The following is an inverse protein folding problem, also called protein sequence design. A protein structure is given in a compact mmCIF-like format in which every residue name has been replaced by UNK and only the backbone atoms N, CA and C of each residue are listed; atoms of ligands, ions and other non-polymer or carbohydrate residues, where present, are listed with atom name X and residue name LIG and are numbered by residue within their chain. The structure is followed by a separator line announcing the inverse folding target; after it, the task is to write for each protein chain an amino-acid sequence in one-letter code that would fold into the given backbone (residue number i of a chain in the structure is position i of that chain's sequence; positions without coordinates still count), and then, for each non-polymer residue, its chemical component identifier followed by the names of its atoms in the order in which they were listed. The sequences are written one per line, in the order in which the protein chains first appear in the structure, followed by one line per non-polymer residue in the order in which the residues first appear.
data_IF_926366986513
#
_entry.id   IF_926366986513
#
_cell.length_a   1.000
_cell.length_b   1.000
_cell.length_c   1.000
_cell.angle_alpha   90.00
_cell.angle_beta   90.00
_cell.angle_gamma   90.00
#
_symmetry.space_group_name_H-M   'P 1'
#
loop_
_entity.id
_entity.type
_entity.pdbx_description
1 polymer ?
#
# COMPACT_ATOMS: atom_id res chain seq x y z
N UNK A 1 -33.61 5.48 12.04
CA UNK A 1 -33.12 5.12 11.05
C UNK A 1 -31.88 4.00 10.93
N UNK A 2 -32.15 3.04 10.20
CA UNK A 2 -31.18 2.20 9.86
C UNK A 2 -30.43 2.11 8.26
N UNK A 3 -29.50 1.92 8.80
CA UNK A 3 -28.20 2.42 7.68
C UNK A 3 -27.21 1.03 7.16
N UNK A 4 -27.46 0.55 6.25
CA UNK A 4 -26.42 -0.49 5.76
C UNK A 4 -25.25 0.10 5.12
N UNK A 5 -24.56 -0.86 5.07
CA UNK A 5 -22.90 -0.92 4.22
C UNK A 5 -22.71 -2.04 4.33
N UNK A 6 -22.57 -2.02 2.84
CA UNK A 6 -21.99 -3.17 2.55
C UNK A 6 -20.73 -2.97 1.53
N UNK A 7 -19.53 -3.84 2.38
CA UNK A 7 -18.03 -3.74 2.21
C UNK A 7 -17.23 -3.25 3.31
N UNK A 8 -16.43 -3.84 4.11
CA UNK A 8 -15.59 -3.42 5.45
C UNK A 8 -14.25 -2.79 4.66
N UNK A 9 -14.30 -2.16 3.23
CA UNK A 9 -12.89 -1.63 2.48
C UNK A 9 -12.68 -0.24 2.78
N UNK A 10 -11.97 0.23 2.75
CA UNK A 10 -11.40 1.44 3.51
C UNK A 10 -12.33 2.65 3.57
N UNK A 11 -13.31 2.77 2.01
CA UNK A 11 -14.41 3.45 2.03
C UNK A 11 -15.09 2.97 3.05
N UNK A 12 -15.65 1.84 3.21
CA UNK A 12 -16.72 1.52 3.90
C UNK A 12 -16.67 1.26 5.24
N UNK A 13 -15.46 1.36 6.09
CA UNK A 13 -14.74 2.00 7.44
C UNK A 13 -14.98 3.40 7.51
N UNK A 14 -14.98 4.06 6.96
CA UNK A 14 -14.64 5.44 6.57
C UNK A 14 -16.27 6.45 6.76
N UNK A 15 -16.88 5.62 5.93
CA UNK A 15 -18.25 5.70 6.12
C UNK A 15 -19.01 5.50 7.43
N UNK A 16 -18.17 3.79 8.03
CA UNK A 16 -18.93 3.56 9.31
C UNK A 16 -18.67 4.56 10.44
N UNK A 17 -17.21 5.20 10.41
CA UNK A 17 -17.01 6.04 11.10
C UNK A 17 -17.30 7.39 11.29
N UNK A 18 -17.59 7.69 10.21
CA UNK A 18 -18.24 9.06 9.51
C UNK A 18 -19.75 8.89 10.41
N UNK A 19 -20.59 8.04 10.12
CA UNK A 19 -22.27 8.14 10.55
C UNK A 19 -21.61 7.65 11.49
N UNK A 20 -20.88 7.05 12.43
CA UNK A 20 -21.19 6.94 14.13
C UNK A 20 -20.78 7.62 14.78
N UNK A 21 -20.13 9.23 14.48
CA UNK A 21 -19.52 9.88 14.54
C UNK A 21 -20.91 11.33 14.86
N UNK A 22 -21.54 10.89 13.33
CA UNK A 22 -22.74 12.60 12.80
C UNK A 22 -23.74 12.16 12.99
N UNK A 23 -23.79 10.66 13.41
CA UNK A 23 -25.43 10.43 13.63
C UNK A 23 -25.52 9.20 14.63
N UNK A 24 -25.56 9.41 16.08
CA UNK A 24 -25.10 8.51 16.61
C UNK A 24 -26.26 8.11 17.33
N UNK A 25 -28.02 8.34 16.64
CA UNK A 25 -29.17 8.00 16.77
C UNK A 25 -29.16 6.93 15.89
N UNK A 26 -28.34 6.43 14.55
CA UNK A 26 -28.81 5.64 13.62
C UNK A 26 -28.00 4.54 14.02
N UNK A 27 -29.09 3.17 13.44
CA UNK A 27 -28.66 1.89 13.46
C UNK A 27 -27.99 1.46 12.23
N UNK A 28 -26.50 1.47 12.85
CA UNK A 28 -25.46 1.17 11.85
C UNK A 28 -25.39 -0.62 11.65
N UNK A 29 -25.50 -1.10 10.97
CA UNK A 29 -25.35 -2.43 10.18
C UNK A 29 -23.69 -2.53 9.04
N UNK A 30 -22.67 -3.27 9.61
CA UNK A 30 -21.44 -3.02 8.12
C UNK A 30 -21.57 -4.59 8.00
N UNK A 31 -21.78 -4.96 6.50
CA UNK A 31 -21.29 -6.02 6.01
C UNK A 31 -20.21 -7.00 5.36
N UNK A 32 -19.72 -7.92 5.33
CA UNK A 32 -18.77 -8.44 4.20
C UNK A 32 -18.64 -9.68 3.49
N UNK A 33 -18.41 -9.85 2.38
CA UNK A 33 -17.96 -11.29 2.03
C UNK A 33 -17.47 -11.85 2.56
N UNK A 34 -16.18 -11.70 3.03
CA UNK A 34 -15.48 -12.51 3.82
C UNK A 34 -15.27 -12.70 4.98
N UNK A 35 -14.76 -13.65 5.73
CA UNK A 35 -14.05 -14.06 7.25
C UNK A 35 -14.05 -12.87 8.09
N UNK A 36 -13.41 -12.31 9.04
CA UNK A 36 -13.07 -11.89 9.79
C UNK A 36 -11.40 -11.79 9.27
N UNK A 37 -10.83 -10.74 9.61
CA UNK A 37 -9.18 -10.88 9.59
C UNK A 37 -8.79 -11.26 10.83
N UNK A 38 -9.39 -11.00 11.78
CA UNK A 38 -9.10 -11.62 13.30
C UNK A 38 -8.80 -13.15 13.46
N UNK A 39 -9.57 -13.95 12.16
CA UNK A 39 -9.68 -15.06 12.45
C UNK A 39 -9.21 -15.67 11.32
N UNK A 40 -8.87 -15.12 10.36
CA UNK A 40 -7.62 -15.02 9.27
C UNK A 40 -6.36 -15.00 8.76
N UNK A 41 -5.37 -15.85 9.33
CA UNK A 41 -3.53 -16.01 8.82
C UNK A 41 -3.99 -15.02 7.65
N UNK A 42 -4.40 -15.11 6.87
CA UNK A 42 -4.17 -14.58 5.03
C UNK A 42 -4.13 -13.35 5.14
N UNK A 43 -2.95 -12.86 5.08
CA UNK A 43 -2.52 -11.74 4.73
C UNK A 43 -2.79 -11.50 3.22
N UNK A 44 -3.79 -10.16 3.13
CA UNK A 44 -4.70 -9.96 1.50
C UNK A 44 -4.33 -8.77 1.36
N UNK A 45 -3.44 -8.39 -0.17
CA UNK A 45 -3.28 -6.98 -0.13
C UNK A 45 -1.77 -6.49 -0.31
N UNK A 46 -1.71 -4.90 -0.64
CA UNK A 46 -0.39 -4.99 -0.30
C UNK A 46 -0.12 -3.49 0.30
N UNK A 47 0.57 -1.97 0.00
CA UNK A 47 0.62 -1.31 0.92
C UNK A 47 -0.46 -0.21 0.56
N UNK A 48 -1.52 0.33 0.84
CA UNK A 48 -1.61 1.46 0.64
C UNK A 48 -1.14 2.85 1.24
N UNK A 49 -1.16 3.93 0.54
CA UNK A 49 -0.84 4.79 1.14
C UNK A 49 -1.72 6.28 1.35
N UNK A 50 -1.68 6.64 2.67
CA UNK A 50 -2.56 7.75 2.99
C UNK A 50 -2.10 9.14 2.73
N UNK A 51 -2.53 9.72 1.91
CA UNK A 51 -2.33 11.54 1.94
C UNK A 51 -2.68 12.10 3.20
N UNK A 52 -1.99 13.64 2.61
CA UNK A 52 -2.31 14.43 3.74
C UNK A 52 -3.89 14.70 4.19
N UNK A 53 -4.48 15.22 2.91
CA UNK A 53 -6.30 15.20 3.00
C UNK A 53 -6.99 13.93 3.29
N UNK A 54 -6.29 12.52 2.92
CA UNK A 54 -7.02 11.40 3.55
C UNK A 54 -6.73 11.41 5.01
N UNK A 55 -5.59 11.38 5.39
CA UNK A 55 -5.40 12.08 7.34
C UNK A 55 -6.15 12.54 7.52
N UNK A 56 -6.55 14.23 7.18
CA UNK A 56 -7.31 15.11 7.59
C UNK A 56 -8.52 14.91 7.97
N UNK A 57 -9.48 13.86 6.73
CA UNK A 57 -10.29 13.28 6.94
C UNK A 57 -10.32 11.94 8.49
N UNK A 58 -9.33 11.43 8.08
CA UNK A 58 -9.26 10.17 9.48
C UNK A 58 -9.13 11.17 10.91
N UNK A 59 -8.20 12.14 10.61
CA UNK A 59 -8.21 12.95 12.33
C UNK A 59 -9.69 13.31 12.25
N UNK A 60 -10.41 13.93 11.43
CA UNK A 60 -12.06 13.65 11.77
C UNK A 60 -13.11 12.83 12.37
N UNK A 61 -12.90 11.77 12.02
CA UNK A 61 -13.75 10.69 11.29
C UNK A 61 -13.32 9.80 12.60
N UNK A 62 -12.50 9.47 12.42
CA UNK A 62 -11.23 8.36 13.32
C UNK A 62 -9.94 8.33 14.22
N UNK A 63 -9.62 9.63 14.87
CA UNK A 63 -8.78 10.19 15.28
C UNK A 63 -7.83 8.92 16.44
N UNK A 64 -8.26 7.80 16.66
CA UNK A 64 -7.33 6.87 16.86
C UNK A 64 -7.03 5.81 16.08
N UNK A 65 -8.01 5.18 14.70
CA UNK A 65 -7.64 4.85 13.85
C UNK A 65 -6.22 5.14 13.19
N UNK A 66 -5.79 6.87 13.09
CA UNK A 66 -5.28 7.88 12.58
C UNK A 66 -4.03 7.64 13.58
N UNK A 67 -3.94 7.52 14.78
CA UNK A 67 -2.87 7.33 15.65
C UNK A 67 -2.39 5.79 15.72
N UNK A 68 -3.04 5.11 15.46
CA UNK A 68 -2.93 3.53 15.40
C UNK A 68 -1.84 3.93 13.83
N UNK A 69 -2.49 4.20 12.87
CA UNK A 69 -1.52 4.35 11.70
C UNK A 69 -0.59 4.86 11.43
N UNK A 70 0.08 5.84 12.22
CA UNK A 70 1.15 6.78 12.45
C UNK A 70 2.22 5.95 13.58
N UNK A 71 1.99 4.96 14.29
CA UNK A 71 2.82 4.12 15.27
C UNK A 71 3.71 3.16 14.13
N UNK A 72 2.51 2.75 13.09
CA UNK A 72 3.03 1.54 12.62
C UNK A 72 3.48 1.77 10.95
N UNK A 73 3.11 2.90 10.38
CA UNK A 73 3.53 3.26 9.12
C UNK A 73 4.94 3.94 8.82
N UNK A 74 5.12 3.70 7.71
CA UNK A 74 6.84 4.18 7.18
C UNK A 74 6.15 6.35 6.74
N UNK A 75 6.85 6.91 7.00
CA UNK A 75 6.16 8.50 6.69
C UNK A 75 7.86 8.62 5.45
N UNK A 76 7.32 9.52 4.52
CA UNK A 76 7.66 10.54 3.25
C UNK A 76 6.80 11.49 3.12
N UNK A 77 7.68 12.31 2.30
CA UNK A 77 7.62 13.52 1.53
C UNK A 77 7.45 13.79 0.72
N UNK A 78 8.11 12.91 -0.36
CA UNK A 78 8.50 12.80 -1.51
C UNK A 78 8.61 11.25 -2.55
N UNK A 79 7.92 10.79 -3.35
CA UNK A 79 8.28 9.66 -4.10
C UNK A 79 9.64 10.25 -5.16
N UNK A 80 10.60 9.51 -5.38
CA UNK A 80 11.83 10.10 -6.33
C UNK A 80 11.71 8.91 -7.59
N UNK A 81 11.51 9.92 -8.55
CA UNK A 81 11.59 9.50 -9.87
C UNK A 81 13.10 8.65 -10.38
N UNK A 82 13.37 7.99 -10.94
CA UNK A 82 14.36 7.36 -11.39
C UNK A 82 14.96 6.84 -12.25
N UNK A 83 15.82 6.51 -12.84
CA UNK A 83 16.15 5.42 -13.97
C UNK A 83 16.65 4.40 -13.40
N UNK A 84 16.74 3.44 -14.33
CA UNK A 84 16.98 1.96 -13.67
C UNK A 84 18.74 1.71 -13.67
N UNK A 85 19.31 3.17 -13.63
CA UNK A 85 20.73 2.94 -13.33
C UNK A 85 20.49 3.50 -11.99
N UNK A 86 19.82 3.97 -11.86
CA UNK A 86 19.51 5.13 -10.26
C UNK A 86 19.48 6.75 -10.41
N UNK A 87 19.77 7.25 -11.78
CA UNK A 87 19.98 8.40 -11.82
C UNK A 87 18.73 9.14 -11.70
N UNK A 88 18.66 9.64 -10.85
CA UNK A 88 17.06 10.97 -10.35
C UNK A 88 16.91 11.41 -11.89
N UNK A 89 15.21 11.12 -12.22
CA UNK A 89 14.71 12.19 -13.35
C UNK A 89 14.06 13.02 -12.55
N UNK A 90 13.36 13.12 -11.24
CA UNK A 90 12.48 13.61 -10.49
C UNK A 90 12.58 13.60 -9.03
N UNK A 91 11.62 14.51 -8.17
CA UNK A 91 11.20 14.33 -7.02
C UNK A 91 9.79 14.94 -6.66
N UNK A 92 9.17 14.03 -6.63
CA UNK A 92 7.57 14.51 -7.19
C UNK A 92 7.14 14.35 -5.38
N UNK A 93 6.70 15.57 -4.87
CA UNK A 93 6.48 16.16 -3.51
C UNK A 93 5.11 16.08 -3.63
N UNK A 94 4.87 15.25 -2.11
CA UNK A 94 3.12 15.01 -1.84
C UNK A 94 2.66 16.18 -0.74
N UNK A 95 3.57 17.50 -0.89
CA UNK A 95 3.27 18.37 0.33
C UNK A 95 3.07 18.63 1.86
N UNK A 96 2.63 16.67 2.59
CA UNK A 96 3.49 17.08 3.63
C UNK A 96 3.34 15.10 4.13
N UNK A 97 3.42 14.62 5.14
CA UNK A 97 4.32 13.10 5.32
C UNK A 97 3.01 12.39 4.93
N UNK A 98 3.11 11.81 3.82
CA UNK A 98 2.25 10.42 3.46
C UNK A 98 2.40 9.26 4.43
N UNK A 99 1.64 8.39 4.33
CA UNK A 99 2.45 7.14 5.45
C UNK A 99 1.10 6.27 4.77
N UNK A 100 2.26 4.85 5.19
CA UNK A 100 1.34 3.23 4.21
C UNK A 100 0.98 2.39 5.56
N UNK A 101 0.06 1.46 5.20
CA UNK A 101 -0.92 0.74 6.28
C UNK A 101 -1.36 -0.32 5.34
N UNK A 102 -1.22 -1.38 6.61
CA UNK A 102 -2.18 -1.97 6.76
C UNK A 102 -2.37 -2.32 7.98
N UNK A 103 -4.10 -2.35 8.57
CA UNK A 103 -5.20 -3.22 9.53
C UNK A 103 -6.16 -2.17 9.66
N UNK A 104 -7.41 -2.90 9.58
CA UNK A 104 -9.01 -2.12 10.05
C UNK A 104 -9.08 -2.51 11.92
N UNK A 105 -8.79 -1.43 12.19
CA UNK A 105 -9.69 -1.62 13.85
C UNK A 105 -10.91 -2.04 13.20
N UNK A 106 -11.34 -3.05 13.73
CA UNK A 106 -13.22 -3.18 13.71
C UNK A 106 -14.50 -3.90 14.67
N UNK A 107 -15.16 -2.86 14.76
CA UNK A 107 -16.08 -3.12 16.01
C UNK A 107 -16.99 -4.14 15.96
N UNK A 108 -17.72 -4.25 17.34
CA UNK A 108 -18.06 -5.88 17.41
C UNK A 108 -19.54 -5.46 16.13
N UNK A 109 -19.78 -4.70 15.09
CA UNK A 109 -20.67 -4.41 14.74
C UNK A 109 -20.85 -4.99 13.23
N UNK A 110 -20.07 -5.38 12.98
CA UNK A 110 -19.42 -6.31 11.38
C UNK A 110 -20.10 -7.87 11.51
N UNK A 111 -20.64 -7.96 10.57
CA UNK A 111 -21.43 -9.32 10.11
C UNK A 111 -20.65 -9.79 9.04
N UNK A 112 -19.36 -10.74 8.99
CA UNK A 112 -18.51 -11.48 8.77
C UNK A 112 -19.15 -12.70 7.27
N UNK A 113 -19.04 -13.05 6.67
CA UNK A 113 -19.07 -14.07 5.37
C UNK A 113 -20.81 -13.99 4.89
N UNK A 114 -21.10 -12.95 5.00
CA UNK A 114 -22.54 -11.92 4.78
C UNK A 114 -22.05 -11.42 3.02
N UNK A 115 -21.63 -12.06 2.38
CA UNK A 115 -21.91 -12.01 0.23
C UNK A 115 -23.09 -11.45 -0.14
N UNK A 116 -23.48 -10.14 -0.17
CA UNK A 116 -23.90 -9.64 -1.22
C UNK A 116 -24.89 -10.01 -2.79
N UNK A 117 -26.06 -10.87 -2.67
CA UNK A 117 -26.16 -11.01 -4.14
C UNK A 117 -27.02 -10.16 -5.02
N UNK A 118 -27.58 -9.30 -4.19
CA UNK A 118 -28.54 -8.32 -4.87
C UNK A 118 -28.88 -7.28 -4.05
N UNK A 119 -29.75 -6.41 -4.30
CA UNK A 119 -29.76 -5.28 -3.67
C UNK A 119 -30.86 -4.10 -4.82
N UNK A 120 -31.62 -3.51 -4.25
CA UNK A 120 -32.44 -2.63 -4.78
C UNK A 120 -33.54 -1.73 -3.59
N UNK A 121 -34.16 -0.78 -4.14
CA UNK A 121 -34.87 0.16 -3.60
C UNK A 121 -36.66 -0.35 -4.06
N UNK A 122 -37.09 0.79 -2.96
CA UNK A 122 -38.40 1.05 -3.10
C UNK A 122 -39.04 2.32 -2.54
N UNK A 123 -39.98 2.95 -3.26
CA UNK A 123 -40.42 4.60 -2.62
C UNK A 123 -40.40 4.62 -1.00
N UNK A 124 -40.19 3.32 -0.16
CA UNK A 124 -39.99 3.90 0.84
C UNK A 124 -38.61 3.33 1.71
N UNK A 125 -37.90 2.29 0.99
CA UNK A 125 -36.92 1.79 1.54
C UNK A 125 -35.76 1.01 0.44
N UNK A 126 -34.49 1.09 1.01
CA UNK A 126 -33.51 -0.11 0.22
C UNK A 126 -33.59 -1.40 0.77
N UNK A 127 -32.93 -2.55 0.31
CA UNK A 127 -33.15 -3.79 0.79
C UNK A 127 -32.00 -4.64 0.09
N UNK A 128 -31.18 -5.54 1.00
CA UNK A 128 -29.99 -6.27 0.50
C UNK A 128 -30.23 -7.77 0.89
N UNK A 129 -30.05 -8.19 -0.17
CA UNK A 129 -30.26 -9.90 -0.47
C UNK A 129 -28.50 -10.59 -0.01
N UNK A 130 -28.40 -11.09 0.77
CA UNK A 130 -27.63 -12.13 0.89
C UNK A 130 -27.03 -13.48 -0.16
N UNK A 131 -26.31 -13.89 0.18
CA UNK A 131 -26.23 -15.30 -0.67
C UNK A 131 -26.36 -16.40 0.01
N UNK A 132 -26.78 -16.37 1.45
CA UNK A 132 -27.39 -17.46 2.05
C UNK A 132 -28.95 -17.40 2.33
N UNK A 133 -29.30 -16.08 1.59
CA UNK A 133 -30.68 -15.60 1.03
C UNK A 133 -31.72 -15.09 2.21
N UNK A 134 -30.88 -14.75 3.11
CA UNK A 134 -31.35 -13.87 3.94
C UNK A 134 -31.34 -12.08 3.31
N UNK A 135 -32.96 -11.47 4.19
CA UNK A 135 -32.79 -10.14 3.27
C UNK A 135 -32.89 -9.40 4.29
N UNK A 136 -31.89 -8.04 4.10
CA UNK A 136 -32.06 -6.52 5.22
C UNK A 136 -32.77 -5.70 4.41
N UNK A 137 -33.59 -4.72 5.27
CA UNK A 137 -34.40 -4.30 5.12
C UNK A 137 -33.56 -2.74 5.80
N UNK A 138 -33.18 -1.30 5.27
CA UNK A 138 -32.68 -0.63 5.20
C UNK A 138 -33.24 1.09 4.85
N UNK A 139 -32.97 2.26 6.08
CA UNK A 139 -34.05 3.28 4.94
C UNK A 139 -32.41 3.54 4.44
N UNK A 140 -31.37 3.77 4.24
CA UNK A 140 -30.18 4.02 3.27
C UNK A 140 -29.65 2.98 3.58
N UNK A 141 -28.52 2.41 2.29
CA UNK A 141 -27.78 1.24 1.66
C UNK A 141 -26.49 2.47 1.28
N UNK A 142 -25.20 1.95 1.26
CA UNK A 142 -24.17 2.49 1.53
C UNK A 142 -23.39 1.69 0.75
N UNK A 143 -23.29 1.30 -1.02
CA UNK A 143 -22.49 0.63 -1.18
C UNK A 143 -21.25 0.96 -1.04
N UNK A 144 -20.14 0.27 -0.43
CA UNK A 144 -18.75 0.23 -0.21
C UNK A 144 -17.94 -1.36 -0.69
N UNK A 145 -18.35 -1.77 -1.55
CA UNK A 145 -18.58 -3.34 -2.10
C UNK A 145 -17.13 -3.63 -3.24
N UNK A 146 -16.36 -2.55 -3.60
CA UNK A 146 -15.58 -2.43 -4.64
C UNK A 146 -15.77 -2.39 -6.16
N UNK A 147 -14.51 -2.71 -6.80
CA UNK A 147 -14.26 -2.82 -7.84
C UNK A 147 -15.47 -3.82 -8.72
N UNK A 148 -16.12 -4.56 -8.02
CA UNK A 148 -16.85 -5.78 -8.81
C UNK A 148 -18.66 -5.64 -7.52
N UNK A 149 -19.18 -4.07 -7.46
CA UNK A 149 -19.78 -3.80 -6.35
C UNK A 149 -21.04 -3.87 -7.47
N UNK A 150 -22.15 -5.16 -6.67
CA UNK A 150 -23.41 -4.94 -6.86
C UNK A 150 -24.55 -4.01 -6.72
N UNK A 151 -23.98 -2.74 -5.54
CA UNK A 151 -24.63 -1.96 -5.72
C UNK A 151 -24.65 -1.13 -6.40
N UNK A 152 -23.85 -0.44 -7.39
CA UNK A 152 -23.43 -0.26 -8.17
C UNK A 152 -24.45 -0.85 -9.41
N UNK A 153 -24.34 -1.78 -10.04
CA UNK A 153 -25.14 -2.69 -10.93
C UNK A 153 -26.16 -2.49 -10.85
N UNK A 154 -26.80 -2.74 -9.11
CA UNK A 154 -28.31 -2.18 -9.19
C UNK A 154 -28.94 -0.83 -9.54
N UNK A 155 -27.64 0.25 -9.65
CA UNK A 155 -28.20 1.43 -10.24
C UNK A 155 -28.19 1.64 -11.54
N UNK A 156 -27.05 0.97 -12.11
CA UNK A 156 -27.00 1.11 -13.45
C UNK A 156 -26.53 0.00 -14.66
N UNK A 157 -27.31 -0.98 -13.63
CA UNK A 157 -26.86 -1.83 -14.91
C UNK A 157 -25.33 -2.48 -15.28
N UNK A 158 -24.75 -2.83 -16.07
CA UNK A 158 -23.22 -3.23 -17.01
C UNK A 158 -22.94 -2.20 -17.54
N UNK A 159 -23.68 -1.24 -17.84
CA UNK A 159 -23.19 0.12 -18.31
C UNK A 159 -21.65 0.44 -17.71
N UNK A 160 -21.44 0.19 -16.48
CA UNK A 160 -20.08 0.75 -15.94
C UNK A 160 -19.48 -0.65 -15.31
N UNK A 161 -19.45 -1.45 -16.18
CA UNK A 161 -18.91 -2.49 -15.93
C UNK A 161 -17.26 -2.54 -15.95
N UNK A 162 -16.73 -3.09 -15.29
CA UNK A 162 -15.26 -2.54 -14.74
C UNK A 162 -14.41 -3.34 -16.48
N UNK A 163 -13.35 -2.65 -17.28
CA UNK A 163 -12.80 -2.65 -18.08
C UNK A 163 -11.30 -3.38 -17.42
N UNK A 164 -10.39 -4.01 -18.51
CA UNK A 164 -9.14 -4.01 -18.09
C UNK A 164 -8.18 -3.40 -18.86
N UNK A 165 -7.41 -2.29 -18.04
CA UNK A 165 -6.33 -1.54 -19.25
C UNK A 165 -5.19 -1.95 -19.59
N UNK A 166 -5.42 -3.38 -19.34
CA UNK A 166 -3.97 -3.92 -19.80
C UNK A 166 -2.77 -4.20 -19.10
N UNK A 167 -3.11 -3.29 -17.82
CA UNK A 167 -2.03 -3.01 -16.74
C UNK A 167 -2.11 -4.37 -15.67
N UNK A 168 -0.90 -4.78 -15.24
CA UNK A 168 -0.54 -6.07 -14.33
C UNK A 168 -0.04 -5.79 -13.54
N UNK A 169 -0.07 -5.42 -12.39
CA UNK A 169 0.56 -5.37 -11.26
C UNK A 169 1.69 -6.20 -10.09
N UNK A 170 2.68 -6.49 -10.50
CA UNK A 170 3.23 -8.15 -9.19
C UNK A 170 3.43 -6.97 -8.22
N UNK A 171 3.57 -7.51 -6.80
CA UNK A 171 4.20 -7.25 -5.87
C UNK A 171 4.14 -7.76 -4.26
N UNK A 172 4.93 -7.29 -3.57
CA UNK A 172 5.02 -7.89 -2.10
C UNK A 172 6.12 -7.51 -1.90
N UNK A 173 6.04 -8.13 -0.40
CA UNK A 173 7.10 -7.77 0.64
C UNK A 173 8.31 -8.58 0.85
N UNK A 174 9.67 -7.94 1.31
CA UNK A 174 10.76 -8.51 1.48
C UNK A 174 11.42 -7.74 2.75
N UNK A 175 11.62 -8.96 3.88
CA UNK A 175 12.30 -8.81 4.73
C UNK A 175 14.08 -8.07 4.78
N UNK A 176 14.18 -7.06 5.69
CA UNK A 176 15.24 -6.49 5.17
C UNK A 176 16.59 -7.11 5.24
N UNK A 177 16.43 -8.17 6.31
CA UNK A 177 17.26 -9.20 6.81
C UNK A 177 17.70 -10.16 5.37
N UNK A 178 16.76 -10.03 4.59
CA UNK A 178 16.72 -11.04 3.01
C UNK A 178 17.45 -10.17 2.25
N UNK A 179 17.67 -9.05 2.55
CA UNK A 179 18.50 -7.98 1.78
C UNK A 179 20.22 -7.80 1.92
N UNK A 180 20.85 -8.15 0.79
CA UNK A 180 22.71 -7.48 1.22
C UNK A 180 22.45 -6.96 2.06
N UNK A 181 24.08 -6.45 3.00
CA UNK A 181 24.07 -5.48 3.72
C UNK A 181 24.86 -3.91 2.54
N UNK A 182 25.00 -4.32 1.59
CA UNK A 182 25.20 -2.93 0.56
C UNK A 182 23.37 -2.66 0.34
N UNK A 183 22.64 -3.53 -0.26
CA UNK A 183 21.39 -2.89 -0.52
C UNK A 183 20.72 -2.36 0.63
N UNK A 184 20.97 -3.03 1.75
CA UNK A 184 20.28 -2.61 3.20
C UNK A 184 21.14 -1.16 3.27
N UNK A 185 21.86 -0.65 3.32
CA UNK A 185 23.01 0.91 3.35
C UNK A 185 22.25 1.47 2.08
N UNK A 186 22.22 1.12 0.88
CA UNK A 186 21.45 1.81 -0.08
C UNK A 186 20.30 2.41 -0.01
N UNK A 187 19.46 1.98 0.78
CA UNK A 187 18.33 2.02 0.93
C UNK A 187 17.51 2.83 2.16
N UNK A 188 18.44 2.61 2.70
CA UNK A 188 18.19 4.01 4.32
C UNK A 188 17.92 5.27 3.74
N UNK A 189 17.03 5.70 4.63
CA UNK A 189 16.84 6.79 4.75
C UNK A 189 16.54 7.25 2.88
N UNK A 190 15.88 6.43 1.95
CA UNK A 190 15.98 6.74 0.46
C UNK A 190 14.30 6.64 0.66
N UNK A 191 13.42 8.14 0.45
CA UNK A 191 12.24 8.11 0.04
C UNK A 191 11.66 6.97 -0.86
N UNK A 192 10.19 6.87 -0.86
CA UNK A 192 9.77 5.75 -1.87
C UNK A 192 10.40 6.20 -3.33
N UNK A 193 10.51 5.13 -4.21
CA UNK A 193 11.27 5.17 -5.70
C UNK A 193 10.69 4.63 -6.56
N UNK A 194 10.23 5.06 -7.51
CA UNK A 194 9.96 4.63 -8.64
C UNK A 194 11.25 4.64 -9.79
N UNK A 195 11.05 3.42 -10.43
CA UNK A 195 12.21 3.30 -11.45
C UNK A 195 11.51 3.00 -12.57
N UNK A 196 12.45 3.70 -13.62
CA UNK A 196 11.69 3.49 -15.23
C UNK A 196 13.04 2.92 -15.72
N UNK A 197 12.98 1.69 -16.09
CA UNK A 197 13.64 1.04 -17.27
C UNK A 197 12.91 1.36 -18.81
N UNK A 198 14.03 0.46 -19.88
CA UNK A 198 13.68 0.28 -21.04
C UNK A 198 12.69 -0.94 -20.94
N UNK A 199 12.55 -2.02 -20.49
CA UNK A 199 11.46 -3.00 -20.08
C UNK A 199 10.22 -2.84 -19.31
N UNK A 200 10.23 -1.90 -18.94
CA UNK A 200 9.18 -1.51 -17.69
C UNK A 200 9.77 -1.15 -16.53
N UNK A 201 9.29 -1.02 -15.01
CA UNK A 201 9.06 -0.06 -14.17
C UNK A 201 8.89 -0.85 -12.66
N UNK A 202 9.91 -0.64 -11.32
CA UNK A 202 9.41 -1.01 -10.39
C UNK A 202 9.64 0.06 -9.39
N UNK A 203 8.23 0.06 -8.26
CA UNK A 203 8.37 0.88 -7.22
C UNK A 203 8.96 0.22 -6.12
N UNK A 204 9.27 0.81 -5.15
CA UNK A 204 10.42 0.43 -3.89
C UNK A 204 9.89 1.33 -2.68
N UNK A 205 9.70 1.05 -1.71
CA UNK A 205 9.34 1.70 -0.23
C UNK A 205 9.75 1.05 0.65
N UNK A 206 9.98 1.72 2.31
CA UNK A 206 10.27 0.82 3.23
C UNK A 206 8.37 0.82 3.82
N UNK A 207 8.26 -0.44 4.51
CA UNK A 207 6.89 -0.35 4.53
C UNK A 207 6.22 -0.50 6.44
N UNK A 208 7.24 -0.80 7.08
CA UNK A 208 7.89 -0.29 8.26
C UNK A 208 8.41 0.47 8.89
N UNK A 209 8.36 1.13 9.63
CA UNK A 209 9.67 2.48 10.31
C UNK A 209 10.82 1.29 10.69
N UNK A 210 12.43 1.66 9.90
CA UNK A 210 13.59 1.28 10.24
C UNK A 210 14.23 0.75 11.43
N UNK A 211 13.37 1.20 12.53
CA UNK A 211 13.69 0.80 13.93
C UNK A 211 12.48 -0.09 14.27
N UNK A 212 11.75 -0.85 13.43
CA UNK A 212 10.53 -1.77 14.19
C UNK A 212 11.86 -2.96 13.85
N UNK A 213 11.10 -4.20 15.07
CA UNK A 213 12.27 -5.42 14.64
C UNK A 213 12.06 -6.39 13.40
N UNK A 214 11.35 -6.15 12.91
CA UNK A 214 11.47 -7.09 11.71
C UNK A 214 10.87 -5.91 10.36
N UNK A 215 11.79 -5.37 10.01
CA UNK A 215 11.76 -3.82 8.97
C UNK A 215 11.67 -4.68 7.59
N UNK A 216 10.70 -4.46 6.79
CA UNK A 216 10.35 -4.66 5.29
C UNK A 216 9.93 -3.98 4.42
N UNK A 217 10.34 -4.21 3.13
CA UNK A 217 10.05 -3.38 2.16
C UNK A 217 8.99 -4.09 1.10
N UNK A 218 8.34 -2.97 0.79
CA UNK A 218 7.37 -3.00 -0.41
C UNK A 218 8.04 -2.88 -1.78
N UNK A 219 7.58 -4.07 -2.44
CA UNK A 219 8.05 -3.69 -3.84
C UNK A 219 6.64 -3.91 -4.71
N UNK A 220 6.56 -3.08 -6.10
CA UNK A 220 5.61 -3.02 -7.15
C UNK A 220 6.15 -2.99 -8.31
N UNK A 221 5.66 -3.71 -9.73
CA UNK A 221 6.31 -3.86 -10.96
C UNK A 221 5.12 -4.08 -11.56
N UNK A 222 4.84 -2.69 -11.93
CA UNK A 222 3.61 -2.56 -13.43
C UNK A 222 4.14 -2.69 -14.49
N UNK A 223 3.36 -3.73 -15.04
CA UNK A 223 3.95 -4.16 -16.48
C UNK A 223 2.68 -4.01 -17.28
N UNK A 224 3.05 -3.94 -18.90
CA UNK A 224 1.64 -3.87 -20.04
C UNK A 224 1.85 -5.31 -20.39
N UNK A 225 0.66 -6.02 -20.07
CA UNK A 225 0.40 -6.90 -20.85
C UNK A 225 0.58 -7.10 -22.27
N UNK A 226 0.84 -8.07 -23.30
CA UNK A 226 1.19 -8.41 -24.61
C UNK A 226 2.46 -7.57 -25.00
N UNK A 227 3.23 -7.20 -24.13
CA UNK A 227 4.57 -6.62 -24.54
C UNK A 227 6.08 -7.34 -24.19
N UNK A 228 6.08 -8.76 -24.50
CA UNK A 228 6.99 -9.70 -24.79
C UNK A 228 6.58 -11.20 -24.86
N UNK A 229 6.88 -11.55 -25.17
CA UNK A 229 6.75 -13.11 -25.04
C UNK A 229 7.86 -13.92 -23.77
N UNK A 230 7.85 -13.32 -22.73
CA UNK A 230 8.30 -14.30 -21.63
C UNK A 230 8.51 -12.57 -20.20
N UNK A 231 7.65 -13.77 -19.25
CA UNK A 231 8.02 -12.46 -17.60
C UNK A 231 9.76 -12.99 -17.56
N UNK A 232 10.27 -12.19 -17.97
CA UNK A 232 11.68 -11.93 -17.59
C UNK A 232 11.93 -11.52 -15.92
N UNK A 233 12.32 -12.72 -14.89
CA UNK A 233 12.26 -12.40 -13.59
C UNK A 233 13.51 -11.48 -13.35
N UNK A 234 14.04 -10.36 -14.31
CA UNK A 234 15.48 -10.06 -14.12
C UNK A 234 15.61 -8.62 -12.98
N UNK A 235 14.35 -8.12 -12.59
CA UNK A 235 14.20 -7.40 -11.39
C UNK A 235 14.43 -7.93 -9.73
N UNK A 236 14.10 -9.10 -9.63
CA UNK A 236 14.54 -9.59 -8.59
C UNK A 236 15.47 -10.05 -8.16
N UNK A 237 16.35 -10.71 -9.51
CA UNK A 237 17.75 -10.90 -8.97
C UNK A 237 18.81 -10.05 -9.28
N UNK A 238 18.19 -9.30 -9.59
CA UNK A 238 18.83 -7.68 -9.76
C UNK A 238 19.53 -7.01 -7.93
N UNK A 239 17.98 -7.68 -6.84
CA UNK A 239 17.73 -7.59 -5.89
C UNK A 239 18.66 -8.34 -4.42
N UNK A 240 18.37 -9.46 -5.46
CA UNK A 240 18.83 -10.79 -4.01
C UNK A 240 20.35 -11.10 -4.58
N UNK A 241 21.43 -10.48 -5.66
CA UNK A 241 22.56 -11.52 -6.28
C UNK A 241 23.37 -10.18 -5.48
N UNK A 242 24.74 -11.34 -4.71
CA UNK A 242 25.53 -10.48 -4.05
C UNK A 242 26.37 -9.79 -5.29
N UNK A 243 26.46 -9.80 -6.01
CA UNK A 243 27.27 -9.51 -7.37
C UNK A 243 26.93 -7.94 -8.19
N UNK A 244 25.30 -7.49 -7.49
CA UNK A 244 24.73 -6.16 -7.87
C UNK A 244 25.30 -5.12 -7.33
N UNK A 245 26.10 -4.99 -8.07
CA UNK A 245 27.26 -3.22 -8.22
C UNK A 245 25.81 -2.13 -8.46
N UNK A 246 25.49 -1.34 -8.01
CA UNK A 246 25.22 -0.25 -8.30
C UNK A 246 26.22 1.02 -8.49
N UNK A 247 26.70 0.55 -9.80
CA UNK A 247 27.61 1.41 -10.81
C UNK A 247 27.17 2.58 -11.23
N UNK A 248 27.24 3.73 -10.17
CA UNK A 248 26.78 4.57 -10.69
C UNK A 248 26.62 6.12 -9.68
N UNK A 249 27.06 5.68 -8.33
CA UNK A 249 27.14 6.52 -7.59
C UNK A 249 28.38 7.09 -6.47
N UNK A 250 29.40 7.84 -7.31
CA UNK A 250 30.34 8.39 -6.79
C UNK A 250 29.69 9.67 -5.65
N UNK A 251 29.60 9.74 -4.33
CA UNK A 251 29.37 10.67 -3.69
C UNK A 251 30.94 11.70 -3.35
N UNK A 252 30.69 13.12 -4.10
CA UNK A 252 31.91 13.51 -3.72
C UNK A 252 32.10 13.94 -2.72
N UNK A 253 33.05 13.12 -1.60
CA UNK A 253 33.74 13.40 -0.31
C UNK A 253 34.53 14.58 -0.82
N UNK A 254 34.37 15.66 -0.30
CA UNK A 254 34.87 17.21 -0.55
C UNK A 254 36.41 16.77 1.12
N UNK A 255 37.57 16.56 0.56
CA UNK A 255 38.64 16.25 1.40
C UNK A 255 39.06 17.98 1.86
N UNK A 256 38.51 17.81 3.12
CA UNK A 256 39.43 18.91 4.10
C UNK A 256 39.95 18.50 5.56
N UNK A 257 40.98 19.00 5.32
CA UNK A 257 42.20 18.62 6.57
C UNK A 257 42.98 17.22 7.26
N UNK A 258 44.08 17.16 6.34
CA UNK A 258 45.00 16.23 7.33
C UNK A 258 45.76 17.13 8.13
N UNK A 259 46.06 16.64 9.84
CA UNK A 259 47.42 16.60 9.53
C UNK A 259 48.28 15.35 10.55
N UNK A 260 49.38 15.45 10.49
CA UNK A 260 50.18 13.65 10.21
C UNK A 260 50.36 13.68 11.83
N UNK A 261 51.09 12.16 11.90
CA UNK A 261 52.29 11.47 12.33
C UNK A 261 51.60 10.10 12.90
N UNK A 262 52.35 8.73 12.88
CA UNK A 262 53.36 9.39 12.46
C UNK A 262 54.21 7.35 11.78
N UNK A 263 55.38 7.18 11.48
CA UNK A 263 56.34 6.61 11.28
C UNK A 263 56.03 5.04 11.53
N UNK A 264 55.73 3.89 10.34
CA UNK A 264 56.98 3.24 10.46
C UNK A 264 57.63 2.44 8.99
N UNK A 265 58.50 2.05 9.01
CA UNK A 265 59.29 1.37 7.74
C UNK A 265 59.16 -0.41 8.29
N UNK A 266 59.58 -1.61 7.56
CA UNK A 266 60.43 -1.77 6.08
C UNK A 266 59.25 -2.61 4.80
N UNK A 267 59.72 -2.98 3.77
CA UNK A 267 60.75 -3.29 3.04
C UNK A 267 60.10 -3.74 1.65
N UNK A 268 61.23 -3.58 0.53
CA UNK A 268 60.65 -4.37 -0.80
C UNK A 268 61.67 -5.60 -1.28
N UNK A 269 61.19 -6.16 -2.24
CA UNK A 269 61.65 -7.11 -3.12
C UNK A 269 60.71 -8.30 -2.60
N UNK A 270 59.98 -9.19 -4.62
CA UNK A 270 60.61 -9.31 -5.42
C UNK A 270 60.07 -8.89 -6.58
N UNK A 271 60.74 -8.83 -7.99
CA UNK A 271 59.90 -8.37 -9.27
C UNK A 271 59.95 -10.28 -9.66
N UNK A 272 59.55 -10.44 -10.15
CA UNK A 272 58.71 -11.29 -12.15
C UNK A 272 57.07 -11.84 -11.78
#
# INVERSE_FOLDING_TARGET
MKIIITGTGIGGLAAYHAFSKYLPSANLAIYDAYPSPLKSNKHIGGGVSVGPNGQRAMKDIAPEALSSIRDRAFEYTAVILQTESGKVLGKMPFGSKERLLLERGMNEKVHWNMKVARTWETDDAAYVQFEDGTIEKCDLLIGADGARSVTRNAIFGEEYAPHYDGLIGFGGFIPLTDLTLFTREAIKGVLPSMTFGRSGGFGYASFTPLGSPEPKLFLVDPYRDGHSSSPRHTAYRNITSPHATLRGVEIPVRRSFCPRKDTFSADPHDRL
#
